data_IF_415432225987
#
_entry.id   IF_415432225987
#
_cell.length_a   1.000
_cell.length_b   1.000
_cell.length_c   1.000
_cell.angle_alpha   90.00
_cell.angle_beta   90.00
_cell.angle_gamma   90.00
#
_symmetry.space_group_name_H-M   'P 1'
#
loop_
_entity.id
_entity.type
_entity.pdbx_description
1 polymer ?
#
# COMPACT_ATOMS: atom_id res chain seq x y z
N UNK A 1 -12.75 -8.37 -11.09
CA UNK A 1 -12.25 -9.50 -9.92
C UNK A 1 -12.25 -10.69 -10.31
N UNK A 2 -13.21 -11.59 -10.34
CA UNK A 2 -13.12 -12.83 -10.88
C UNK A 2 -12.24 -13.17 -12.28
N UNK A 3 -12.51 -12.86 -12.99
CA UNK A 3 -11.28 -12.95 -14.39
C UNK A 3 -10.04 -12.75 -13.88
N UNK A 4 -9.60 -11.85 -12.64
CA UNK A 4 -8.35 -11.79 -12.26
C UNK A 4 -7.86 -13.56 -11.65
N UNK A 5 -9.29 -13.57 -10.11
CA UNK A 5 -9.10 -14.87 -9.68
C UNK A 5 -8.92 -16.07 -10.78
N UNK A 6 -9.52 -16.08 -11.66
CA UNK A 6 -9.41 -17.42 -12.56
C UNK A 6 -8.04 -17.31 -12.90
N UNK A 7 -7.50 -16.38 -14.18
CA UNK A 7 -6.06 -16.23 -14.70
C UNK A 7 -5.48 -16.97 -13.82
N UNK A 8 -5.36 -15.54 -12.33
CA UNK A 8 -4.08 -16.09 -11.72
C UNK A 8 -3.96 -17.76 -11.02
N UNK A 9 -5.25 -18.33 -10.68
CA UNK A 9 -5.22 -19.91 -10.50
C UNK A 9 -5.50 -20.66 -11.85
N UNK A 10 -5.10 -20.45 -13.20
CA UNK A 10 -4.92 -21.20 -13.95
C UNK A 10 -3.12 -21.03 -14.27
N UNK A 11 -2.38 -20.25 -13.49
CA UNK A 11 -0.91 -19.98 -13.50
C UNK A 11 -0.49 -18.89 -14.51
N UNK A 12 -1.63 -18.45 -14.78
CA UNK A 12 -1.14 -17.12 -15.63
C UNK A 12 -0.67 -15.80 -14.34
N UNK A 13 0.34 -15.28 -15.28
CA UNK A 13 0.50 -13.61 -14.53
C UNK A 13 -0.56 -12.94 -14.84
N UNK A 14 -1.00 -12.20 -13.70
CA UNK A 14 -2.19 -11.64 -13.41
C UNK A 14 -1.74 -9.96 -13.43
N UNK A 15 -1.84 -9.05 -14.00
CA UNK A 15 -1.46 -7.30 -13.30
C UNK A 15 -3.22 -6.88 -13.43
N UNK A 16 -4.12 -6.82 -12.11
CA UNK A 16 -5.03 -5.88 -11.78
C UNK A 16 -4.70 -4.46 -11.24
N UNK A 17 -5.40 -3.47 -12.16
CA UNK A 17 -5.26 -2.20 -12.11
C UNK A 17 -6.54 -2.08 -11.69
N UNK A 18 -6.64 -1.73 -10.69
CA UNK A 18 -8.17 -1.76 -10.10
C UNK A 18 -8.26 -0.52 -8.72
N UNK A 19 -9.29 1.04 -8.85
CA UNK A 19 -8.84 1.90 -7.54
C UNK A 19 -9.27 1.21 -6.37
N UNK A 20 -8.76 2.15 -5.56
CA UNK A 20 -8.65 1.95 -4.12
C UNK A 20 -10.26 1.67 -3.66
N UNK A 21 -10.00 0.76 -2.54
CA UNK A 21 -10.86 -0.38 -2.43
C UNK A 21 -11.94 -1.22 -3.53
N UNK A 22 -11.36 -1.14 -4.91
CA UNK A 22 -12.05 -2.37 -5.55
C UNK A 22 -11.67 -3.48 -5.49
N UNK A 23 -11.33 -3.73 -3.80
CA UNK A 23 -11.23 -5.22 -4.15
C UNK A 23 -9.94 -6.10 -4.11
N UNK A 24 -9.16 -4.96 -4.52
CA UNK A 24 -7.74 -6.21 -4.59
C UNK A 24 -7.33 -6.97 -3.89
N UNK A 25 -7.11 -7.06 -2.15
CA UNK A 25 -7.24 -7.60 -0.99
C UNK A 25 -8.47 -9.27 -1.30
N UNK A 26 -9.23 -9.12 -2.11
CA UNK A 26 -10.36 -10.06 -2.43
C UNK A 26 -9.38 -11.34 -3.63
N UNK A 27 -9.11 -10.15 -4.37
CA UNK A 27 -8.51 -11.33 -5.56
C UNK A 27 -7.22 -11.86 -4.90
N UNK A 28 -6.28 -11.75 -3.87
CA UNK A 28 -5.15 -12.70 -3.74
C UNK A 28 -5.48 -13.49 -2.65
N UNK A 29 -6.63 -13.06 -1.66
CA UNK A 29 -6.98 -13.80 -0.59
C UNK A 29 -8.32 -15.05 -1.13
N UNK A 30 -8.55 -15.03 -1.80
CA UNK A 30 -9.25 -15.92 -2.56
C UNK A 30 -9.03 -16.64 -3.26
N UNK A 31 -7.62 -16.82 -3.77
CA UNK A 31 -6.54 -17.13 -4.46
C UNK A 31 -5.91 -17.74 -3.65
N UNK A 32 -5.65 -17.31 -2.81
CA UNK A 32 -4.57 -17.82 -1.82
C UNK A 32 -5.35 -19.19 -0.85
N UNK A 33 -6.23 -18.99 -0.67
CA UNK A 33 -7.64 -20.22 -0.25
C UNK A 33 -7.64 -21.27 -1.08
N UNK A 34 -7.99 -21.07 -1.92
CA UNK A 34 -7.89 -22.15 -3.65
C UNK A 34 -6.61 -22.54 -3.54
N UNK A 35 -5.93 -21.84 -3.32
CA UNK A 35 -3.87 -22.59 -3.57
C UNK A 35 -3.59 -23.87 -2.52
N UNK A 36 -3.23 -25.06 -3.43
CA UNK A 36 -2.80 -25.97 -1.93
C UNK A 36 -1.48 -25.84 -1.25
N UNK A 37 -1.04 -24.58 -1.69
CA UNK A 37 0.30 -24.11 -1.12
C UNK A 37 0.40 -22.99 -0.52
N UNK A 38 1.54 -22.03 -0.82
CA UNK A 38 1.91 -20.90 0.57
C UNK A 38 1.64 -19.59 -0.93
N UNK A 39 0.75 -18.64 -0.68
CA UNK A 39 1.01 -17.33 -1.17
C UNK A 39 2.07 -16.41 0.06
N UNK A 40 2.99 -16.03 -1.10
CA UNK A 40 3.97 -15.28 -0.55
C UNK A 40 3.57 -13.73 -1.27
N UNK A 41 3.06 -12.09 -0.37
CA UNK A 41 2.80 -11.05 -0.91
C UNK A 41 4.15 -10.16 -0.56
N UNK A 42 4.35 -9.53 -1.62
CA UNK A 42 5.13 -8.58 -1.57
C UNK A 42 4.30 -7.52 -1.37
N UNK A 43 4.90 -6.56 -0.03
CA UNK A 43 4.29 -5.00 0.24
C UNK A 43 5.51 -4.01 0.69
N UNK A 44 4.64 -2.51 0.77
CA UNK A 44 5.68 -1.50 0.59
C UNK A 44 5.76 -1.16 2.42
N UNK A 45 5.02 -1.04 2.80
CA UNK A 45 4.75 -1.03 4.35
C UNK A 45 4.66 -1.76 5.78
N UNK A 46 5.66 -2.04 6.20
CA UNK A 46 5.39 -3.21 7.79
C UNK A 46 4.03 -2.59 8.47
N UNK A 47 3.95 -1.70 8.13
CA UNK A 47 1.89 -1.24 9.11
C UNK A 47 1.41 -1.94 8.01
N UNK A 48 0.95 -1.75 6.98
CA UNK A 48 0.21 -2.10 5.57
C UNK A 48 0.13 -3.36 5.49
N UNK A 49 1.48 -4.22 5.52
CA UNK A 49 1.15 -5.76 6.23
C UNK A 49 0.66 -6.42 7.61
N UNK A 50 0.61 -5.41 8.89
CA UNK A 50 0.08 -5.68 9.93
C UNK A 50 -1.63 -5.44 9.46
N UNK A 51 -1.57 -4.41 8.98
CA UNK A 51 -3.32 -4.33 9.06
C UNK A 51 -3.82 -4.85 8.16
N UNK A 52 -3.14 -5.23 6.92
CA UNK A 52 -3.89 -6.46 5.86
C UNK A 52 -3.90 -8.24 6.80
N UNK A 53 -2.64 -9.00 7.50
CA UNK A 53 -2.79 -9.68 8.23
C UNK A 53 -3.47 -10.08 9.04
N UNK A 54 -4.27 -9.10 9.87
CA UNK A 54 -4.97 -8.70 10.70
C UNK A 54 -6.38 -8.54 10.50
N UNK A 55 -6.89 -8.39 9.25
CA UNK A 55 -8.16 -8.32 8.15
C UNK A 55 -8.21 -10.05 7.46
N UNK A 56 -7.23 -10.95 7.34
CA UNK A 56 -6.94 -12.37 6.97
C UNK A 56 -7.09 -12.66 8.28
N UNK A 57 -6.62 -12.87 9.24
CA UNK A 57 -6.75 -13.40 10.63
C UNK A 57 -8.45 -13.59 10.86
N UNK A 58 -9.04 -11.95 11.18
CA UNK A 58 -10.04 -12.35 11.27
C UNK A 58 -11.19 -12.89 10.62
N UNK A 59 -10.90 -13.23 9.31
CA UNK A 59 -11.99 -13.79 8.34
C UNK A 59 -11.02 -15.60 8.48
N UNK A 60 -10.41 -15.72 9.20
CA UNK A 60 -9.80 -17.40 9.50
C UNK A 60 -8.59 -18.12 8.51
N UNK A 61 -7.85 -16.82 7.64
CA UNK A 61 -6.70 -17.19 7.00
C UNK A 61 -5.87 -17.12 7.65
N UNK A 62 -5.08 -17.95 7.67
CA UNK A 62 -3.93 -18.44 8.47
C UNK A 62 -2.55 -17.42 7.77
N UNK A 63 -1.72 -16.54 8.30
CA UNK A 63 -0.95 -15.54 8.09
C UNK A 63 -0.30 -15.22 8.57
N UNK A 64 1.52 -14.96 8.59
CA UNK A 64 2.61 -14.50 8.72
C UNK A 64 3.08 -13.57 8.31
N UNK A 65 3.79 -12.86 9.04
CA UNK A 65 4.71 -11.62 8.20
C UNK A 65 6.38 -11.58 8.70
N UNK A 66 7.02 -11.90 7.52
CA UNK A 66 8.51 -12.04 7.64
C UNK A 66 9.23 -10.39 7.19
N UNK A 67 9.87 -10.35 8.07
CA UNK A 67 11.06 -8.71 7.91
C UNK A 67 12.56 -9.01 7.22
N UNK A 68 13.18 -8.16 6.77
CA UNK A 68 14.29 -7.90 6.56
C UNK A 68 15.35 -7.65 7.65
N UNK A 69 15.76 -8.75 8.70
CA UNK A 69 16.16 -8.70 10.25
C UNK A 69 16.24 -7.34 11.22
N UNK A 70 16.67 -7.69 12.32
CA UNK A 70 16.60 -7.42 13.75
C UNK A 70 15.09 -7.03 14.42
N UNK A 71 14.07 -6.39 13.76
CA UNK A 71 13.14 -6.05 14.29
C UNK A 71 12.20 -7.42 14.47
N UNK A 72 12.53 -8.55 13.90
CA UNK A 72 11.78 -9.34 14.29
C UNK A 72 12.69 -10.41 14.77
N UNK A 73 12.69 -11.11 16.10
CA UNK A 73 13.74 -11.76 16.32
C UNK A 73 14.00 -13.19 15.67
N UNK A 74 15.03 -13.80 15.60
CA UNK A 74 15.07 -15.00 15.33
C UNK A 74 14.50 -16.46 15.43
N UNK A 75 14.05 -16.17 16.66
CA UNK A 75 13.20 -17.39 17.19
C UNK A 75 11.59 -17.23 16.49
N UNK A 76 11.29 -16.01 16.59
CA UNK A 76 10.06 -15.55 15.45
C UNK A 76 9.83 -15.88 13.96
N UNK A 77 10.98 -15.63 13.45
CA UNK A 77 11.62 -16.55 11.91
C UNK A 77 11.67 -17.80 12.11
N UNK A 78 12.10 -18.44 12.94
CA UNK A 78 12.34 -19.82 12.92
C UNK A 78 11.08 -20.56 12.73
N UNK A 79 10.15 -20.05 13.88
CA UNK A 79 8.63 -20.39 14.16
C UNK A 79 7.92 -20.27 13.09
N UNK A 80 8.18 -19.18 12.55
CA UNK A 80 7.65 -18.76 10.98
C UNK A 80 7.98 -20.14 9.70
N UNK A 81 8.79 -20.48 9.72
CA UNK A 81 9.24 -21.19 9.24
C UNK A 81 9.03 -22.48 9.13
N UNK A 82 8.81 -22.94 10.26
CA UNK A 82 8.28 -24.16 10.87
C UNK A 82 6.92 -24.10 11.02
N UNK A 83 5.98 -22.95 10.86
CA UNK A 83 4.36 -23.15 10.71
C UNK A 83 4.12 -23.22 9.02
N UNK A 84 5.05 -22.57 8.41
CA UNK A 84 5.09 -22.64 6.61
C UNK A 84 5.26 -23.64 6.76
N UNK A 85 6.11 -25.19 6.90
CA UNK A 85 6.70 -26.26 6.64
C UNK A 85 5.77 -27.00 6.89
N UNK A 86 4.71 -26.97 7.80
CA UNK A 86 3.80 -27.91 8.41
C UNK A 86 2.56 -27.28 7.18
N UNK A 87 2.47 -26.42 6.50
CA UNK A 87 1.30 -26.24 5.87
C UNK A 87 0.34 -25.09 6.75
N UNK A 88 0.97 -25.27 7.65
CA UNK A 88 -0.40 -24.12 8.59
C UNK A 88 -0.24 -22.78 8.41
N UNK A 89 0.46 -21.82 7.67
CA UNK A 89 0.32 -20.36 7.20
C UNK A 89 0.04 -20.40 5.58
N UNK A 90 -1.26 -19.72 5.54
CA UNK A 90 -1.72 -19.96 3.95
C UNK A 90 -1.04 -18.46 3.12
N UNK A 91 -0.80 -17.62 3.78
CA UNK A 91 -0.21 -16.51 3.24
C UNK A 91 0.69 -15.71 3.99
N UNK A 92 1.85 -15.60 3.20
CA UNK A 92 2.96 -14.95 4.06
C UNK A 92 3.54 -13.57 3.67
N UNK A 93 3.24 -12.74 4.14
CA UNK A 93 3.51 -10.96 3.83
C UNK A 93 5.32 -10.91 4.11
N UNK A 94 6.02 -10.20 3.27
CA UNK A 94 7.38 -10.39 3.03
C UNK A 94 7.36 -9.24 2.93
N UNK A 95 8.63 -8.32 3.35
CA UNK A 95 9.46 -7.13 2.86
C UNK A 95 9.79 -7.19 1.70
N UNK A 96 9.66 -6.96 0.52
CA UNK A 96 11.31 -7.08 -0.82
C UNK A 96 13.00 -6.96 -0.53
N UNK A 97 13.54 -6.52 0.85
CA UNK A 97 14.60 -6.77 0.96
C UNK A 97 14.88 -7.96 1.75
N UNK A 98 14.00 -8.61 2.59
CA UNK A 98 14.10 -9.76 2.92
C UNK A 98 14.36 -10.88 2.06
N UNK A 99 13.48 -10.90 0.70
CA UNK A 99 13.98 -11.77 -0.21
C UNK A 99 15.60 -11.58 -1.15
N UNK A 100 16.13 -10.27 -1.04
CA UNK A 100 17.21 -10.15 -1.76
C UNK A 100 18.46 -10.05 -0.38
N UNK A 101 18.25 -9.79 0.62
CA UNK A 101 19.53 -10.04 1.73
C UNK A 101 19.43 -11.45 2.30
N UNK A 102 18.50 -12.00 2.12
CA UNK A 102 18.60 -13.31 2.80
C UNK A 102 18.53 -15.06 2.27
N UNK A 103 19.23 -15.03 1.25
CA UNK A 103 19.75 -16.52 0.83
C UNK A 103 19.26 -18.12 1.76
N UNK A 104 19.06 -17.84 2.62
CA UNK A 104 18.15 -18.86 3.23
C UNK A 104 16.53 -18.90 3.07
N UNK A 105 15.59 -17.99 2.83
CA UNK A 105 15.01 -17.72 2.39
C UNK A 105 14.81 -17.90 0.90
N UNK A 106 15.75 -17.80 -0.01
CA UNK A 106 15.06 -18.10 -1.39
C UNK A 106 15.66 -19.53 -1.48
N UNK A 107 16.54 -20.28 -0.55
CA UNK A 107 16.86 -21.74 -0.55
C UNK A 107 14.85 -22.50 -0.10
N UNK A 108 14.62 -21.83 0.74
CA UNK A 108 13.31 -22.45 1.27
C UNK A 108 12.09 -21.85 0.43
N UNK A 109 12.26 -20.98 -0.59
CA UNK A 109 10.92 -20.42 -1.63
C UNK A 109 11.44 -21.62 -2.81
N UNK A 110 13.23 -22.03 -3.05
CA UNK A 110 13.00 -22.81 -4.05
C UNK A 110 12.57 -24.43 -3.59
N UNK A 111 12.47 -24.73 -2.28
CA UNK A 111 12.05 -26.22 -2.02
C UNK A 111 10.58 -26.18 -2.29
N UNK A 112 9.85 -24.91 -1.59
CA UNK A 112 8.18 -24.88 -2.19
C UNK A 112 7.98 -25.06 -3.95
N UNK A 113 8.75 -24.29 -4.26
CA UNK A 113 8.71 -24.22 -6.00
C UNK A 113 8.86 -25.62 -6.47
N UNK A 114 9.36 -26.99 -6.40
CA UNK A 114 10.42 -27.56 -6.43
C UNK A 114 9.03 -28.49 -6.34
N UNK A 115 8.02 -28.14 -5.89
CA UNK A 115 6.75 -29.26 -5.07
C UNK A 115 5.51 -28.28 -5.82
N UNK A 116 5.20 -27.41 -6.57
CA UNK A 116 4.65 -26.07 -7.26
C UNK A 116 3.90 -26.14 -5.81
N UNK A 117 4.55 -25.57 -4.89
CA UNK A 117 3.68 -24.76 -3.91
C UNK A 117 3.75 -23.59 -3.55
N UNK A 118 4.09 -22.70 -4.45
CA UNK A 118 4.44 -20.84 -3.97
C UNK A 118 3.75 -20.50 -4.90
N UNK A 119 3.08 -19.33 -4.99
CA UNK A 119 2.57 -18.17 -5.73
C UNK A 119 3.21 -16.69 -5.17
N UNK A 120 3.30 -16.00 -6.36
CA UNK A 120 3.48 -14.59 -5.72
C UNK A 120 2.63 -13.50 -6.16
N UNK A 121 2.30 -12.51 -4.57
CA UNK A 121 1.18 -11.57 -5.30
C UNK A 121 2.89 -10.38 -4.94
N UNK A 122 2.52 -9.14 -5.98
CA UNK A 122 3.36 -7.99 -5.53
C UNK A 122 2.31 -6.62 -5.55
N UNK A 123 2.15 -5.95 -4.33
CA UNK A 123 1.06 -5.13 -3.61
C UNK A 123 1.38 -4.14 -3.73
N UNK A 124 0.77 -2.87 -4.27
CA UNK A 124 0.75 -1.75 -4.87
C UNK A 124 2.46 -1.82 -5.82
N UNK A 125 2.12 -2.55 -6.65
CA UNK A 125 3.10 -2.81 -7.88
C UNK A 125 3.85 -1.37 -8.40
N UNK A 126 3.10 -0.60 -8.93
CA UNK A 126 3.52 0.75 -9.30
C UNK A 126 4.91 1.56 -7.97
N UNK A 127 5.14 0.91 -7.58
CA UNK A 127 6.41 0.97 -6.44
C UNK A 127 7.93 0.41 -7.05
N UNK A 128 7.50 -0.75 -7.88
CA UNK A 128 8.76 -1.20 -8.77
C UNK A 128 9.45 0.36 -9.49
N UNK A 129 8.60 0.77 -9.67
CA UNK A 129 8.69 2.37 -10.48
C UNK A 129 9.46 3.56 -9.56
N UNK A 130 8.20 3.97 -8.87
CA UNK A 130 8.38 4.60 -8.14
C UNK A 130 9.21 4.73 -6.82
N UNK A 131 9.86 3.81 -6.11
CA UNK A 131 10.83 3.48 -5.67
C UNK A 131 12.34 3.21 -6.33
N UNK A 132 12.40 3.58 -7.20
CA UNK A 132 14.17 3.18 -8.05
C UNK A 132 15.04 3.67 -7.24
N UNK A 133 15.18 5.05 -6.95
CA UNK A 133 16.39 5.82 -6.48
C UNK A 133 15.90 5.52 -4.93
N UNK A 134 15.19 5.12 -4.02
CA UNK A 134 15.45 4.91 -2.31
C UNK A 134 14.98 3.70 -1.86
N UNK A 135 14.49 2.65 -2.25
CA UNK A 135 14.11 1.44 -2.06
C UNK A 135 14.38 0.56 -3.48
N UNK A 136 15.53 0.19 -3.98
CA UNK A 136 16.42 -0.71 -4.75
C UNK A 136 16.00 -1.79 -4.76
N UNK A 137 15.54 -2.97 -3.68
CA UNK A 137 14.94 -4.22 -3.46
C UNK A 137 13.45 -4.26 -4.20
N UNK A 138 12.72 -3.22 -4.39
CA UNK A 138 11.75 -3.45 -5.61
C UNK A 138 11.69 -3.64 -6.85
N UNK A 139 12.79 -2.65 -7.32
CA UNK A 139 13.33 -3.08 -8.99
C UNK A 139 13.85 -4.47 -8.96
N UNK A 140 14.51 -4.93 -7.88
CA UNK A 140 15.32 -6.58 -7.66
C UNK A 140 13.96 -7.75 -7.74
N UNK A 141 12.42 -7.06 -7.82
CA UNK A 141 11.86 -8.31 -7.62
C UNK A 141 11.82 -9.01 -9.27
N UNK A 142 12.36 -8.85 -10.10
CA UNK A 142 12.79 -9.64 -11.07
C UNK A 142 13.28 -11.01 -11.26
N UNK A 143 13.87 -10.75 -10.06
CA UNK A 143 14.67 -12.30 -9.52
C UNK A 143 13.00 -13.59 -9.18
N UNK A 144 12.40 -13.00 -8.92
CA UNK A 144 10.74 -13.79 -9.11
C UNK A 144 10.75 -14.96 -10.57
N UNK A 145 11.26 -14.28 -11.68
CA UNK A 145 10.70 -14.83 -12.34
C UNK A 145 12.41 -15.80 -13.24
N UNK A 146 13.23 -14.81 -12.65
CA UNK A 146 14.75 -15.42 -12.83
C UNK A 146 14.51 -16.81 -12.53
N UNK A 147 14.30 -17.11 -11.11
CA UNK A 147 14.55 -18.17 -10.52
C UNK A 147 13.13 -19.19 -9.76
N UNK A 148 12.05 -18.58 -10.12
CA UNK A 148 10.89 -19.35 -9.99
C UNK A 148 9.80 -19.02 -10.98
N UNK A 149 10.54 -19.25 -12.57
CA UNK A 149 9.75 -18.60 -13.37
C UNK A 149 8.32 -19.09 -13.81
N UNK A 150 8.37 -20.70 -13.42
CA UNK A 150 6.76 -21.06 -13.45
C UNK A 150 5.58 -20.82 -12.61
N UNK A 151 6.06 -20.16 -11.47
CA UNK A 151 5.23 -19.64 -10.27
C UNK A 151 4.64 -18.19 -10.38
N UNK A 152 3.01 -18.36 -10.40
CA UNK A 152 2.41 -17.36 -11.14
C UNK A 152 2.56 -16.29 -10.29
N UNK A 153 2.98 -14.82 -10.99
CA UNK A 153 2.78 -13.32 -10.11
C UNK A 153 1.39 -12.94 -10.39
N UNK A 154 0.51 -12.67 -9.42
CA UNK A 154 -0.46 -11.46 -9.38
C UNK A 154 0.53 -9.91 -9.35
N UNK A 155 0.02 -8.92 -9.85
CA UNK A 155 0.03 -7.76 -9.92
C UNK A 155 -0.57 -6.97 -9.11
N UNK A 156 -0.71 -5.58 -8.03
CA UNK A 156 -2.00 -4.81 -7.55
C UNK A 156 -1.32 -3.66 -7.59
N UNK A 157 -2.15 -3.09 -7.89
CA UNK A 157 -1.96 -1.82 -8.32
C UNK A 157 -3.57 -0.56 -8.31
N UNK A 158 -3.49 0.73 -7.83
CA UNK A 158 -4.64 1.00 -7.75
C UNK A 158 -4.42 2.25 -8.89
N UNK A 159 -3.29 2.40 -9.64
CA UNK A 159 -3.06 3.85 -10.24
C UNK A 159 -1.68 3.13 -10.87
N UNK A 160 -2.14 2.68 -12.32
CA UNK A 160 -1.31 2.52 -13.45
C UNK A 160 -1.44 2.98 -15.04
N UNK A 161 -0.73 3.53 -15.73
CA UNK A 161 -1.09 4.47 -16.65
C UNK A 161 -0.64 2.67 -17.77
N UNK A 162 -0.66 2.87 -18.53
CA UNK A 162 -0.88 1.49 -19.74
C UNK A 162 0.65 1.54 -20.00
N UNK A 163 1.51 2.60 -20.21
CA UNK A 163 2.71 3.00 -20.43
C UNK A 163 3.71 2.28 -19.06
N UNK A 164 3.18 2.84 -18.03
CA UNK A 164 3.63 2.09 -16.29
C UNK A 164 3.21 0.58 -16.06
N UNK A 165 2.59 0.41 -16.55
CA UNK A 165 2.49 -1.13 -16.83
C UNK A 165 3.73 -1.60 -17.84
N UNK A 166 3.41 -1.68 -18.46
CA UNK A 166 4.67 -2.32 -19.41
C UNK A 166 6.04 -2.23 -19.66
N UNK A 167 6.28 -1.18 -18.04
CA UNK A 167 7.56 -0.53 -18.21
C UNK A 167 8.00 -1.64 -16.74
N UNK A 168 6.83 -1.80 -15.63
CA UNK A 168 6.43 -3.32 -14.64
C UNK A 168 6.75 -4.13 -14.87
N UNK A 169 6.35 -4.77 -15.96
CA UNK A 169 6.30 -5.65 -16.42
C UNK A 169 7.34 -6.50 -17.32
N UNK A 170 8.51 -5.13 -17.61
CA UNK A 170 9.97 -5.45 -18.13
C UNK A 170 10.51 -5.28 -17.08
N UNK A 171 10.75 -5.25 -15.93
CA UNK A 171 11.35 -4.71 -14.86
C UNK A 171 11.10 -6.25 -13.89
N UNK A 172 10.14 -6.85 -14.22
CA UNK A 172 9.89 -8.32 -14.04
C UNK A 172 10.30 -9.26 -14.65
N UNK A 173 10.48 -9.08 -15.68
CA UNK A 173 11.05 -9.74 -16.69
C UNK A 173 9.58 -10.64 -16.85
N UNK A 174 8.52 -10.47 -17.03
CA UNK A 174 7.21 -10.90 -17.19
C UNK A 174 7.24 -11.35 -18.94
N UNK A 175 6.94 -12.03 -19.65
CA UNK A 175 6.68 -12.28 -20.78
C UNK A 175 4.99 -12.14 -21.39
N UNK A 176 4.86 -11.58 -22.06
CA UNK A 176 3.32 -11.17 -22.86
C UNK A 176 2.44 -12.99 -23.00
N UNK A 177 2.84 -14.01 -23.17
CA UNK A 177 2.41 -15.09 -23.87
C UNK A 177 1.76 -15.63 -22.58
N UNK A 178 1.75 -15.54 -21.41
CA UNK A 178 0.89 -15.86 -20.20
C UNK A 178 0.25 -15.11 -19.45
N UNK A 179 0.17 -13.51 -19.51
CA UNK A 179 -0.07 -12.40 -19.04
C UNK A 179 -1.40 -11.86 -19.45
N UNK A 180 -2.46 -11.82 -18.14
CA UNK A 180 -3.85 -10.79 -18.56
C UNK A 180 -3.50 -10.02 -17.61
N UNK A 181 -4.55 -8.72 -17.94
CA UNK A 181 -4.63 -7.36 -17.73
C UNK A 181 -5.69 -7.26 -17.44
N UNK A 182 -6.19 -7.17 -16.30
CA UNK A 182 -7.27 -6.67 -15.67
C UNK A 182 -7.55 -5.80 -15.51
N UNK A 183 -8.29 -4.60 -15.76
CA UNK A 183 -8.43 -2.71 -15.66
C UNK A 183 -9.81 -2.38 -15.55
N UNK A 184 -10.26 -1.80 -13.88
CA UNK A 184 -11.15 -0.94 -14.77
C UNK A 184 -11.69 0.02 -15.28
N UNK A 185 -13.42 0.29 -15.88
CA UNK A 185 -13.04 0.83 -17.04
C UNK A 185 -13.37 2.20 -16.73
N UNK A 186 -13.44 2.82 -15.62
CA UNK A 186 -13.65 3.90 -15.32
C UNK A 186 -12.73 4.06 -13.92
N UNK A 187 -11.71 4.71 -13.97
CA UNK A 187 -11.09 5.88 -12.84
C UNK A 187 -11.79 6.63 -12.39
N UNK A 188 -13.40 7.04 -12.88
CA UNK A 188 -14.63 7.98 -12.36
C UNK A 188 -15.04 8.23 -10.86
N UNK A 189 -15.03 8.52 -9.67
CA UNK A 189 -15.47 8.24 -8.61
C UNK A 189 -16.89 9.85 -9.05
N UNK A 190 -18.10 9.76 -9.06
CA UNK A 190 -19.29 10.43 -9.15
C UNK A 190 -19.57 10.89 -7.92
N UNK A 191 -18.88 10.56 -6.59
CA UNK A 191 -19.16 11.15 -5.44
C UNK A 191 -18.11 12.38 -5.00
N UNK A 192 -16.91 12.15 -5.93
CA UNK A 192 -15.79 13.14 -5.99
C UNK A 192 -15.91 14.20 -6.08
N UNK A 193 -16.60 15.33 -5.84
CA UNK A 193 -16.28 16.62 -6.32
C UNK A 193 -14.65 17.56 -6.26
N UNK A 194 -14.59 17.91 -7.67
CA UNK A 194 -13.36 18.57 -8.06
C UNK A 194 -13.35 20.06 -7.82
N UNK A 195 -13.07 20.89 -6.77
CA UNK A 195 -13.08 22.64 -6.77
C UNK A 195 -11.58 23.07 -6.89
N UNK A 196 -11.24 23.85 -7.82
CA UNK A 196 -10.01 24.68 -7.79
C UNK A 196 -10.17 26.06 -7.43
N UNK A 197 -9.64 26.15 -6.28
CA UNK A 197 -9.56 28.12 -5.96
C UNK A 197 -8.11 28.68 -5.56
N UNK A 198 -8.22 29.57 -6.37
CA UNK A 198 -6.84 30.24 -6.06
C UNK A 198 -6.60 30.48 -4.85
N UNK A 199 -5.25 30.17 -4.88
CA UNK A 199 -4.59 30.69 -3.21
C UNK A 199 -4.69 31.90 -3.07
N UNK A 200 -4.83 32.25 -1.65
CA UNK A 200 -4.71 33.75 -1.66
C UNK A 200 -3.39 34.15 -1.17
N UNK A 201 -2.76 35.25 -1.46
CA UNK A 201 -1.55 35.73 -1.05
C UNK A 201 -1.24 35.72 0.56
N UNK A 202 -2.39 36.44 1.27
CA UNK A 202 -2.44 36.84 1.90
C UNK A 202 -2.69 35.48 3.17
N UNK A 203 -1.25 35.26 4.26
CA UNK A 203 -1.33 33.83 4.72
C UNK A 203 -2.75 33.83 5.37
N UNK A 204 -3.07 34.95 6.26
CA UNK A 204 -3.94 34.82 6.99
C UNK A 204 -5.62 34.19 6.65
N UNK A 205 -5.50 34.87 5.64
CA UNK A 205 -7.00 34.67 4.29
C UNK A 205 -6.63 33.25 3.86
N UNK A 206 -5.83 32.30 3.30
CA UNK A 206 -5.69 31.14 2.77
C UNK A 206 -6.12 30.36 4.35
N UNK A 207 -5.33 30.61 5.43
CA UNK A 207 -5.90 29.86 6.48
C UNK A 207 -7.47 29.87 7.07
N UNK A 208 -7.66 30.98 6.82
CA UNK A 208 -9.74 31.21 7.57
C UNK A 208 -10.36 30.60 5.85
N UNK A 209 -10.21 30.39 4.78
CA UNK A 209 -10.79 29.55 3.75
C UNK A 209 -10.42 27.89 3.97
N UNK A 210 -9.61 27.40 4.69
CA UNK A 210 -8.94 26.05 5.20
C UNK A 210 -9.80 25.95 6.01
N UNK A 211 -10.30 26.79 6.88
CA UNK A 211 -11.06 26.85 8.64
C UNK A 211 -12.59 26.39 8.10
N UNK A 212 -12.72 27.60 6.79
CA UNK A 212 -14.22 27.55 6.50
C UNK A 212 -14.94 26.02 5.77
N UNK A 213 -14.05 25.91 5.31
CA UNK A 213 -14.32 24.23 4.21
C UNK A 213 -14.08 23.43 4.91
N UNK A 214 -13.62 23.53 6.51
CA UNK A 214 -14.01 22.02 7.62
C UNK A 214 -14.80 22.66 8.07
N UNK A 215 -15.16 23.75 8.68
CA UNK A 215 -15.93 23.75 9.68
C UNK A 215 -17.63 23.43 8.80
N UNK A 216 -17.76 23.93 7.38
CA UNK A 216 -18.67 23.54 6.62
C UNK A 216 -19.13 22.15 6.65
N UNK A 217 -18.42 21.57 6.51
CA UNK A 217 -18.33 19.92 5.82
C UNK A 217 -18.46 18.87 7.43
N UNK A 218 -18.41 19.27 8.85
CA UNK A 218 -18.59 19.22 10.03
C UNK A 218 -20.05 17.94 9.99
N UNK A 219 -20.12 17.46 10.60
CA UNK A 219 -18.81 16.60 11.32
C UNK A 219 -18.28 15.26 10.10
N UNK A 220 -17.23 15.23 10.42
CA UNK A 220 -16.21 14.38 9.40
C UNK A 220 -14.73 14.82 9.45
N UNK A 221 -14.44 14.13 8.51
CA UNK A 221 -12.42 13.82 8.66
C UNK A 221 -12.08 14.66 7.20
N UNK A 222 -10.46 15.37 7.68
CA UNK A 222 -10.33 15.75 6.89
C UNK A 222 -9.00 15.75 6.77
N UNK A 223 -8.19 15.59 5.32
CA UNK A 223 -6.90 15.22 5.32
C UNK A 223 -6.24 16.94 4.42
N UNK A 224 -5.41 16.90 4.67
CA UNK A 224 -4.52 18.51 3.79
C UNK A 224 -3.20 17.92 3.53
N UNK A 225 -2.83 18.17 2.01
CA UNK A 225 -1.70 17.57 1.92
C UNK A 225 -0.41 18.86 1.30
N UNK A 226 0.40 18.80 2.09
CA UNK A 226 1.47 20.09 2.05
C UNK A 226 2.74 18.95 1.25
N UNK A 227 3.29 20.04 0.28
CA UNK A 227 4.88 19.34 -0.55
C UNK A 227 5.98 19.59 0.59
N UNK A 228 5.77 19.92 1.73
CA UNK A 228 7.44 19.66 2.59
C UNK A 228 7.07 19.48 3.83
N UNK A 229 7.56 18.80 4.52
CA UNK A 229 7.59 18.97 5.96
C UNK A 229 7.77 20.17 6.67
N UNK A 230 8.36 21.45 6.55
CA UNK A 230 8.44 22.66 6.80
C UNK A 230 6.62 23.18 6.52
N UNK A 231 6.02 22.81 5.51
CA UNK A 231 4.59 23.69 5.54
C UNK A 231 3.96 23.06 5.96
N UNK A 232 4.02 21.16 6.29
CA UNK A 232 3.09 20.43 7.03
C UNK A 232 3.24 20.78 8.52
N UNK A 233 4.17 21.04 9.32
CA UNK A 233 4.38 21.63 10.62
C UNK A 233 3.91 23.13 10.79
N UNK A 234 4.29 23.73 9.62
CA UNK A 234 3.66 25.69 10.03
C UNK A 234 2.13 25.56 10.18
N UNK A 235 1.43 24.76 8.83
CA UNK A 235 0.31 24.40 8.43
C UNK A 235 -0.48 23.95 10.26
N UNK A 236 -0.35 22.88 10.44
CA UNK A 236 -0.88 22.07 11.30
C UNK A 236 -0.98 23.37 12.68
N UNK A 237 0.51 24.05 13.04
CA UNK A 237 0.41 25.06 14.20
C UNK A 237 -0.49 25.94 14.31
N UNK A 238 -0.87 26.66 12.85
CA UNK A 238 -1.57 27.03 12.42
C UNK A 238 -3.18 26.88 12.07
N UNK A 239 -3.39 25.85 12.20
CA UNK A 239 -4.66 25.26 12.18
C UNK A 239 -5.51 24.87 13.71
N UNK A 240 -3.89 24.46 14.72
CA UNK A 240 -4.50 24.15 15.89
C UNK A 240 -4.87 25.44 16.63
N UNK A 241 -4.20 26.93 16.76
CA UNK A 241 -4.42 27.92 16.59
C UNK A 241 -5.97 28.49 16.56
N UNK A 242 -6.48 28.01 15.78
CA UNK A 242 -7.77 28.46 14.90
C UNK A 242 -9.13 27.52 14.96
N UNK A 243 -8.98 26.20 15.57
CA UNK A 243 -9.59 24.96 15.72
C UNK A 243 -9.66 24.70 17.09
N UNK A 244 -10.13 25.27 17.85
CA UNK A 244 -9.53 25.25 19.04
C UNK A 244 -10.41 23.71 19.84
N UNK A 245 -11.81 23.33 19.20
CA UNK A 245 -12.61 22.23 19.76
C UNK A 245 -12.57 20.74 18.61
N UNK A 246 -11.45 21.15 17.53
CA UNK A 246 -11.31 20.22 16.34
C UNK A 246 -9.42 19.70 16.38
N UNK A 247 -9.64 18.24 17.01
CA UNK A 247 -8.38 17.23 16.46
C UNK A 247 -7.30 17.26 15.89
N UNK A 248 -6.16 18.24 16.04
CA UNK A 248 -5.85 18.80 14.40
C UNK A 248 -4.12 17.64 14.57
N UNK A 249 -4.17 16.72 14.19
CA UNK A 249 -2.73 16.27 13.28
C UNK A 249 -1.77 16.54 12.41
N UNK A 250 -0.51 16.06 12.90
CA UNK A 250 -0.06 16.36 11.49
C UNK A 250 1.41 14.90 11.21
N UNK A 251 1.48 14.59 9.51
CA UNK A 251 1.92 13.41 9.26
C UNK A 251 3.36 13.74 8.22
N UNK A 252 4.88 13.57 8.14
CA UNK A 252 5.39 13.55 7.66
C UNK A 252 6.45 12.08 7.22
N UNK A 253 7.09 12.08 6.57
CA UNK A 253 8.49 11.20 6.62
C UNK A 253 9.54 11.53 6.96
N UNK A 254 9.50 12.73 7.93
CA UNK A 254 10.56 12.75 8.64
C UNK A 254 10.36 12.72 10.64
N UNK A 255 9.03 12.17 10.98
CA UNK A 255 8.82 11.94 11.94
C UNK A 255 9.24 10.54 12.32
N UNK A 256 9.49 10.34 13.85
CA UNK A 256 10.28 9.00 14.49
C UNK A 256 9.03 8.07 13.98
N UNK A 257 9.24 6.52 14.22
CA UNK A 257 8.60 5.67 13.63
C UNK A 257 7.76 5.27 14.90
N UNK A 258 7.86 5.98 16.27
CA UNK A 258 7.03 6.11 17.50
C UNK A 258 6.18 6.79 17.54
N UNK A 259 6.36 7.97 16.34
CA UNK A 259 5.63 9.07 16.25
C UNK A 259 4.75 8.94 15.32
N UNK A 260 5.12 8.43 14.16
CA UNK A 260 4.13 8.10 13.12
C UNK A 260 2.93 6.93 13.87
N UNK A 261 3.57 6.47 14.67
CA UNK A 261 2.65 5.03 14.93
C UNK A 261 1.33 5.32 16.01
N UNK A 262 2.26 6.70 16.77
CA UNK A 262 1.04 7.04 17.82
C UNK A 262 0.17 7.99 16.67
N UNK A 263 0.42 8.50 15.70
CA UNK A 263 -0.09 9.69 14.78
C UNK A 263 -1.15 8.79 13.91
N UNK A 264 -0.66 7.21 13.72
CA UNK A 264 -1.33 6.79 12.66
C UNK A 264 -2.41 6.06 13.39
N UNK A 265 -2.21 5.68 14.38
CA UNK A 265 -3.37 4.88 15.58
C UNK A 265 -4.63 5.96 16.27
N UNK A 266 -3.93 7.22 16.52
CA UNK A 266 -5.17 8.17 17.11
C UNK A 266 -5.78 8.54 15.38
N UNK A 267 -5.26 8.60 14.29
CA UNK A 267 -6.15 8.55 13.11
C UNK A 267 -7.21 7.00 13.10
N UNK A 268 -6.67 6.42 13.21
CA UNK A 268 -7.02 4.83 13.20
C UNK A 268 -8.49 5.05 14.14
N UNK A 269 -8.00 5.44 14.67
CA UNK A 269 -9.49 5.40 16.18
C UNK A 269 -10.16 6.89 16.35
N UNK A 270 -10.36 7.92 15.43
CA UNK A 270 -11.26 8.90 15.40
C UNK A 270 -10.53 9.79 16.59
N UNK A 271 -9.56 9.99 17.09
CA UNK A 271 -8.44 10.87 18.23
C UNK A 271 -8.22 11.70 17.46
N UNK A 272 -8.40 11.96 15.75
CA UNK A 272 -8.18 12.86 14.87
C UNK A 272 -8.73 13.34 13.97
N UNK A 273 -9.25 14.14 13.84
CA UNK A 273 -10.25 14.86 12.87
C UNK A 273 -9.60 15.52 11.59
N UNK A 274 -8.14 16.24 11.96
CA UNK A 274 -7.45 17.31 10.51
C UNK A 274 -6.53 16.43 10.84
N UNK A 275 -6.22 15.77 9.48
CA UNK A 275 -4.43 15.97 9.28
C UNK A 275 -4.15 16.17 8.47
N UNK A 276 -2.83 17.04 8.72
CA UNK A 276 -1.96 18.13 7.72
C UNK A 276 -1.07 16.98 7.94
N UNK A 277 -0.35 16.28 6.16
CA UNK A 277 0.67 15.65 5.95
C UNK A 277 1.21 16.18 4.78
N UNK A 278 2.29 15.42 4.39
CA UNK A 278 2.60 14.80 2.75
C UNK A 278 2.63 13.70 2.34
N UNK A 279 2.43 13.80 1.33
CA UNK A 279 2.23 12.23 0.25
C UNK A 279 2.87 10.59 1.09
N UNK A 280 3.40 10.57 2.02
CA UNK A 280 3.95 10.40 3.21
C UNK A 280 2.58 9.47 4.23
N UNK A 281 1.74 10.48 3.98
CA UNK A 281 0.35 9.99 4.35
C UNK A 281 -0.79 9.56 3.40
N UNK A 282 -0.34 8.69 2.65
CA UNK A 282 -1.54 7.35 1.86
C UNK A 282 -1.43 6.50 1.41
N UNK A 283 -0.73 5.68 1.46
CA UNK A 283 -0.86 3.95 1.52
C UNK A 283 -1.32 3.70 2.90
N UNK A 284 -2.13 2.91 2.68
CA UNK A 284 -2.72 2.12 3.75
C UNK A 284 -3.95 2.44 4.93
N UNK A 285 -4.32 3.97 4.24
CA UNK A 285 -5.17 4.90 4.88
C UNK A 285 -6.58 4.42 4.44
N UNK A 286 -7.59 3.72 5.16
CA UNK A 286 -8.71 3.36 4.71
C UNK A 286 -10.12 3.87 5.54
N UNK A 287 -10.57 4.78 5.28
CA UNK A 287 -11.27 5.94 6.28
C UNK A 287 -12.71 5.96 5.51
N UNK A 288 -14.17 6.10 5.75
CA UNK A 288 -15.31 5.83 5.05
C UNK A 288 -15.67 7.52 5.45
N UNK A 289 -15.50 8.10 6.30
CA UNK A 289 -15.75 8.98 7.16
C UNK A 289 -15.45 10.93 6.31
N UNK A 290 -14.12 10.41 5.63
CA UNK A 290 -13.30 11.67 4.93
C UNK A 290 -14.33 12.39 4.20
N UNK A 291 -14.47 13.66 4.32
CA UNK A 291 -15.52 14.37 3.82
C UNK A 291 -14.62 15.69 2.95
N UNK A 292 -13.53 16.02 3.05
CA UNK A 292 -12.73 16.64 2.03
C UNK A 292 -11.32 16.12 2.21
N UNK A 293 -10.54 16.67 0.92
CA UNK A 293 -9.03 16.08 0.86
C UNK A 293 -8.58 17.28 -0.17
N UNK A 294 -7.78 18.24 0.90
CA UNK A 294 -7.59 19.73 0.56
C UNK A 294 -6.23 20.11 -0.03
N UNK A 295 -5.33 19.79 -1.39
CA UNK A 295 -4.23 20.30 -1.36
C UNK A 295 -3.61 21.61 -1.57
N UNK A 296 -3.23 21.89 0.09
CA UNK A 296 -2.22 23.19 0.17
C UNK A 296 -1.77 24.00 -1.00
N UNK A 297 -0.90 23.07 -1.61
CA UNK A 297 0.10 23.39 -3.06
C UNK A 297 -0.31 21.92 -4.17
N UNK A 298 -0.25 22.40 -5.35
CA UNK A 298 -0.46 21.93 -6.56
C UNK A 298 -0.01 20.39 -6.47
N UNK A 299 -0.24 19.41 -6.32
CA UNK A 299 0.54 17.99 -6.34
C UNK A 299 1.72 18.06 -7.67
N UNK A 300 2.39 17.15 -7.70
CA UNK A 300 3.47 17.50 -8.31
C UNK A 300 3.35 16.53 -9.78
N UNK A 301 2.22 16.17 -9.74
CA UNK A 301 1.83 14.81 -10.89
C UNK A 301 -0.13 14.66 -10.86
N UNK A 302 -0.51 14.80 -11.69
CA UNK A 302 -2.20 14.50 -11.63
C UNK A 302 -2.00 13.00 -11.08
N UNK A 303 -0.95 11.86 -11.51
CA UNK A 303 -1.43 10.26 -10.64
C UNK A 303 -1.22 10.70 -9.32
N UNK A 304 -0.55 11.99 -8.90
CA UNK A 304 -0.53 12.14 -7.24
C UNK A 304 -1.65 12.98 -6.48
N UNK A 305 -2.68 13.64 -7.13
CA UNK A 305 -3.86 13.80 -6.89
C UNK A 305 -4.66 13.16 -6.35
#
# INVERSE_FOLDING_TARGET
>A
QLEAIISYLNGNDTFVSIKTGGGKTLCYALSAICFKGLTIIFSPLKALMEDQKRELIKVGIPCATLYANLTQGTSIQEKIFEEVACGLTKVLFVTPEKLISNGGFCRFISQLYEQKKVQFVIDEAHCILAYQDFRKAWTQLGILKQQWKSAPIMLLTATCTRSEVDEILTNLTIKNDKFTLVRDSTSHRSEIIFNVNERKEIHNQYITNIVDIIKRYLPGRFIIYCATHSNCERLYNKLQENLTNISVGYFHGGLRDDERKITMNNWKYNHIQVMVATSAFGMGINSNDIRAVIHAEAPMSMSKV
#
